data_IF_587532909244
#
_entry.id   IF_587532909244
#
_cell.length_a   1.000
_cell.length_b   1.000
_cell.length_c   1.000
_cell.angle_alpha   90.00
_cell.angle_beta   90.00
_cell.angle_gamma   90.00
#
_symmetry.space_group_name_H-M   'P 1'
#
loop_
_entity.id
_entity.type
_entity.pdbx_description
1 polymer ?
#
# COMPACT_ATOMS: atom_id res chain seq x y z
N UNK A 1 -31.79 14.73 0.48
CA UNK A 1 -31.24 14.24 -0.69
C UNK A 1 -30.18 13.89 0.10
N UNK A 2 -29.58 12.56 -0.09
CA UNK A 2 -28.27 12.15 1.04
C UNK A 2 -27.91 11.66 -0.65
N UNK A 3 -26.80 12.68 -0.94
CA UNK A 3 -25.79 12.09 -2.12
C UNK A 3 -25.44 11.28 -1.56
N UNK A 4 -25.46 10.55 -2.14
CA UNK A 4 -24.83 8.91 -2.17
C UNK A 4 -23.67 9.26 -2.93
N UNK A 5 -22.25 9.66 -2.09
CA UNK A 5 -21.53 10.00 -2.61
C UNK A 5 -20.69 8.35 -3.32
N UNK A 6 -20.99 7.90 -4.77
CA UNK A 6 -20.52 7.31 -5.64
C UNK A 6 -19.27 7.25 -5.45
N UNK A 7 -18.48 5.84 -5.36
CA UNK A 7 -17.24 6.17 -5.00
C UNK A 7 -16.92 6.15 -6.44
N UNK A 8 -15.49 6.78 -6.14
CA UNK A 8 -14.91 7.62 -7.18
C UNK A 8 -14.33 6.46 -8.47
N UNK A 9 -14.22 5.45 -8.34
CA UNK A 9 -13.92 4.45 -8.59
C UNK A 9 -15.16 3.37 -9.53
N UNK A 10 -14.48 3.62 -10.60
CA UNK A 10 -15.62 2.48 -11.16
C UNK A 10 -15.27 0.71 -11.38
N UNK A 11 -16.25 -0.17 -11.00
CA UNK A 11 -15.86 -1.50 -10.96
C UNK A 11 -14.97 -1.80 -12.04
N UNK A 12 -13.84 -2.60 -12.06
CA UNK A 12 -12.76 -3.12 -13.29
C UNK A 12 -11.97 -1.77 -14.17
N UNK A 13 -12.18 -1.06 -13.36
CA UNK A 13 -11.49 0.17 -13.96
C UNK A 13 -9.97 0.07 -14.06
N UNK A 14 -9.69 0.35 -15.22
CA UNK A 14 -8.09 0.21 -15.02
C UNK A 14 -8.00 1.10 -14.96
N UNK A 15 -5.97 1.67 -14.29
CA UNK A 15 -5.35 3.03 -14.19
C UNK A 15 -5.68 3.62 -15.33
N UNK A 16 -5.22 3.92 -16.18
CA UNK A 16 -5.51 4.47 -17.52
C UNK A 16 -6.75 4.78 -17.89
N UNK A 17 -7.42 4.08 -17.49
CA UNK A 17 -9.11 5.14 -17.60
C UNK A 17 -9.26 5.70 -16.91
N UNK A 18 -9.35 5.02 -15.55
CA UNK A 18 -9.14 6.06 -14.27
C UNK A 18 -8.55 7.62 -14.24
N UNK A 19 -7.38 7.07 -15.24
CA UNK A 19 -6.39 8.98 -15.25
C UNK A 19 -7.09 9.87 -16.22
N UNK A 20 -7.74 8.98 -17.55
CA UNK A 20 -8.12 9.89 -18.04
C UNK A 20 -9.27 10.41 -18.31
N UNK A 21 -10.27 9.66 -17.29
CA UNK A 21 -11.62 10.18 -16.45
C UNK A 21 -11.58 11.34 -15.28
N UNK A 22 -10.59 10.96 -14.71
CA UNK A 22 -10.48 11.89 -13.33
C UNK A 22 -9.62 12.98 -13.53
N UNK A 23 -8.74 13.05 -14.85
CA UNK A 23 -7.40 14.18 -14.63
C UNK A 23 -6.90 14.59 -13.18
N UNK A 24 -6.31 15.62 -12.99
CA UNK A 24 -6.00 16.40 -12.15
C UNK A 24 -6.20 15.19 -10.44
N UNK A 25 -7.62 15.38 -10.62
CA UNK A 25 -7.85 14.62 -9.08
C UNK A 25 -7.52 12.90 -9.48
N UNK A 26 -7.10 12.62 -10.46
CA UNK A 26 -6.06 10.96 -10.38
C UNK A 26 -4.74 11.67 -9.76
N UNK A 27 -4.52 10.99 -8.70
CA UNK A 27 -3.19 10.98 -7.79
C UNK A 27 -2.45 9.91 -8.07
N UNK A 28 -1.32 9.96 -9.47
CA UNK A 28 0.05 9.80 -9.86
C UNK A 28 0.61 9.20 -9.08
N UNK A 29 1.29 8.54 -8.23
CA UNK A 29 2.66 8.33 -7.67
C UNK A 29 3.65 7.88 -8.33
N UNK A 30 4.32 8.77 -8.97
CA UNK A 30 5.49 8.88 -9.86
C UNK A 30 7.00 8.02 -9.14
N UNK A 31 6.69 6.75 -8.37
CA UNK A 31 7.38 6.14 -7.88
C UNK A 31 8.54 4.34 -8.59
N UNK A 32 9.24 4.13 -8.99
CA UNK A 32 9.50 3.11 -9.41
C UNK A 32 8.68 1.81 -8.74
N UNK A 33 7.50 1.82 -8.15
CA UNK A 33 6.59 0.94 -8.02
C UNK A 33 7.01 -0.55 -8.57
N UNK A 34 7.29 -1.92 -7.99
CA UNK A 34 6.99 -3.25 -8.67
C UNK A 34 6.33 -3.63 -8.03
N UNK A 35 5.21 -4.98 -8.81
CA UNK A 35 4.50 -5.65 -7.97
C UNK A 35 5.49 -7.07 -7.42
N UNK A 36 5.19 -7.13 -6.24
CA UNK A 36 5.83 -8.42 -5.59
C UNK A 36 4.95 -9.72 -5.09
N UNK A 37 3.56 -9.62 -4.74
CA UNK A 37 2.08 -10.34 -4.50
C UNK A 37 1.77 -10.94 -5.99
N UNK A 38 1.15 -11.82 -5.38
CA UNK A 38 0.31 -12.60 -6.55
C UNK A 38 -1.37 -12.27 -6.86
N UNK A 39 -1.71 -11.03 -6.19
CA UNK A 39 -2.53 -10.22 -7.30
C UNK A 39 -2.39 -8.89 -7.28
N UNK A 40 -2.07 -8.73 -8.77
CA UNK A 40 -1.34 -8.08 -9.35
C UNK A 40 -2.42 -6.89 -9.51
N UNK A 41 -3.61 -6.69 -9.92
CA UNK A 41 -4.63 -5.77 -9.59
C UNK A 41 -5.82 -5.80 -8.73
N UNK A 42 -5.99 -4.48 -7.98
CA UNK A 42 -6.84 -4.70 -7.38
C UNK A 42 -7.02 -2.93 -7.04
N UNK A 43 -8.31 -3.04 -6.08
CA UNK A 43 -8.61 -1.46 -5.54
C UNK A 43 -9.14 -1.83 -4.22
N UNK A 44 -9.04 -0.78 -3.22
CA UNK A 44 -9.09 -0.42 -2.06
C UNK A 44 -9.26 0.67 -1.27
N UNK A 45 -10.04 0.36 -0.66
CA UNK A 45 -9.80 2.08 0.60
C UNK A 45 -8.27 1.54 1.26
N UNK A 46 -7.47 2.53 1.77
CA UNK A 46 -6.79 2.81 2.38
C UNK A 46 -6.68 2.98 3.34
N UNK A 47 -5.48 2.35 4.58
CA UNK A 47 -5.25 2.86 5.57
C UNK A 47 -3.53 3.16 5.27
N UNK A 48 -2.84 3.81 6.38
CA UNK A 48 -1.91 5.03 6.38
C UNK A 48 -0.82 4.81 7.47
N UNK A 49 0.26 4.41 7.36
CA UNK A 49 1.17 4.62 8.75
C UNK A 49 2.94 4.88 8.17
N UNK A 50 3.63 5.80 8.96
CA UNK A 50 4.96 5.89 8.89
C UNK A 50 5.69 5.84 9.80
N UNK A 51 6.75 5.29 9.65
CA UNK A 51 7.73 4.12 10.60
C UNK A 51 8.81 4.22 10.01
N UNK A 52 10.34 4.96 10.25
CA UNK A 52 11.49 4.91 9.68
C UNK A 52 12.02 3.28 9.88
N UNK A 53 12.30 2.91 8.78
CA UNK A 53 12.81 1.12 8.72
C UNK A 53 12.47 0.40 9.99
N UNK A 54 11.38 0.72 10.49
CA UNK A 54 10.16 -0.38 12.05
C UNK A 54 9.31 -0.86 10.79
N UNK A 55 9.47 -2.14 11.04
CA UNK A 55 8.19 -2.82 10.62
C UNK A 55 7.07 -3.19 11.88
N UNK A 56 7.62 -3.01 13.28
CA UNK A 56 6.81 -3.22 14.26
C UNK A 56 5.12 -2.29 14.01
N UNK A 57 5.21 -1.38 13.51
CA UNK A 57 4.02 -0.68 13.71
C UNK A 57 2.99 -1.05 12.27
N UNK A 58 3.57 -1.99 11.30
CA UNK A 58 3.20 -2.30 10.52
C UNK A 58 2.62 -3.66 10.63
N UNK A 59 3.31 -4.53 11.31
CA UNK A 59 2.74 -5.78 11.89
C UNK A 59 1.68 -5.28 12.99
N UNK A 60 1.69 -4.23 14.22
CA UNK A 60 0.28 -4.02 14.53
C UNK A 60 -0.78 -4.15 14.11
N UNK A 61 -0.26 -3.04 12.94
CA UNK A 61 -1.85 -2.60 11.79
C UNK A 61 -2.44 -3.83 10.86
N UNK A 62 -1.56 -4.84 10.74
CA UNK A 62 -1.94 -6.08 10.35
C UNK A 62 -2.51 -7.43 10.88
N UNK A 63 -2.60 -7.19 11.93
CA UNK A 63 -2.76 -8.04 13.53
C UNK A 63 -4.34 -7.27 13.85
N UNK A 64 -4.71 -6.50 13.50
CA UNK A 64 -5.79 -5.89 13.17
C UNK A 64 -6.75 -6.18 11.97
N UNK A 65 -8.44 -6.02 12.04
CA UNK A 65 -9.35 -6.50 11.13
C UNK A 65 -8.88 -5.68 9.40
N UNK A 66 -8.73 -6.41 8.48
CA UNK A 66 -8.60 -5.16 7.35
C UNK A 66 -9.27 -4.89 6.32
N UNK A 67 -10.17 -5.31 6.77
CA UNK A 67 -11.78 -5.09 6.03
C UNK A 67 -11.74 -4.70 4.74
N UNK A 68 -10.55 -5.54 4.05
CA UNK A 68 -10.42 -5.27 2.66
C UNK A 68 -9.77 -4.70 2.14
N UNK A 69 -8.97 -3.56 2.76
CA UNK A 69 -7.88 -2.41 2.56
C UNK A 69 -6.80 -2.73 2.45
N UNK A 70 -5.94 -1.96 1.84
CA UNK A 70 -4.62 -1.65 1.22
C UNK A 70 -3.68 -0.73 2.63
N UNK A 71 -3.19 -1.63 2.83
CA UNK A 71 -1.84 -0.52 4.13
C UNK A 71 -0.79 0.75 3.18
N UNK A 72 -0.95 0.99 3.03
CA UNK A 72 0.32 1.64 2.86
C UNK A 72 1.22 2.47 4.10
N UNK A 73 2.34 1.83 3.39
CA UNK A 73 3.34 1.80 4.65
C UNK A 73 4.67 2.70 4.11
N UNK A 74 4.88 4.00 5.41
CA UNK A 74 6.47 4.56 4.72
C UNK A 74 7.24 4.15 5.84
N UNK A 75 8.17 3.32 5.03
CA UNK A 75 9.58 3.29 5.97
C UNK A 75 10.93 4.20 5.50
N UNK A 76 10.43 5.20 4.76
CA UNK A 76 11.46 6.30 4.75
C UNK A 76 12.12 5.82 3.35
N UNK A 77 11.84 5.52 2.19
CA UNK A 77 11.99 5.00 0.77
C UNK A 77 13.32 4.79 0.84
N UNK A 78 14.25 4.18 1.52
CA UNK A 78 15.42 3.44 1.25
C UNK A 78 15.46 1.98 1.25
N UNK A 79 15.99 1.10 0.41
CA UNK A 79 15.58 -0.29 0.18
C UNK A 79 17.20 -0.87 0.77
N UNK A 80 17.44 -0.46 2.46
CA UNK A 80 18.93 -0.98 3.18
C UNK A 80 18.38 -2.18 3.95
N UNK A 81 17.07 -1.97 4.24
CA UNK A 81 16.49 -3.13 5.10
C UNK A 81 14.88 -3.33 4.79
N UNK A 82 14.44 -4.58 4.97
CA UNK A 82 12.85 -4.89 4.48
C UNK A 82 12.30 -4.52 5.33
N UNK A 83 10.64 -3.89 5.28
CA UNK A 83 9.85 -4.04 6.44
C UNK A 83 8.74 -5.19 6.56
N UNK A 84 8.87 -5.75 4.86
CA UNK A 84 7.58 -6.99 4.85
C UNK A 84 8.48 -7.79 4.58
N UNK A 85 7.70 -9.16 4.96
CA UNK A 85 7.99 -10.32 4.53
C UNK A 85 7.30 -11.64 4.57
N UNK A 86 7.31 -13.06 3.80
CA UNK A 86 6.27 -13.42 4.04
C UNK A 86 5.69 -13.44 5.19
N UNK A 87 5.64 -13.91 6.51
CA UNK A 87 5.20 -14.06 7.74
C UNK A 87 4.04 -12.68 8.09
N UNK A 88 4.64 -11.56 7.64
CA UNK A 88 3.52 -10.24 7.73
C UNK A 88 2.72 -10.28 6.54
N UNK A 89 2.75 -10.74 5.04
CA UNK A 89 1.86 -10.62 4.47
C UNK A 89 0.77 -11.67 4.61
N UNK A 90 1.13 -13.25 5.44
CA UNK A 90 0.08 -14.21 5.78
C UNK A 90 -0.74 -13.48 7.22
N UNK A 91 -0.31 -12.50 7.48
CA UNK A 91 -0.11 -12.18 8.95
C UNK A 91 -1.84 -11.27 8.33
N UNK A 92 -1.41 -10.12 7.68
CA UNK A 92 -2.27 -8.98 6.50
C UNK A 92 -3.39 -9.91 5.78
N UNK A 93 -3.12 -11.01 5.57
CA UNK A 93 -4.09 -12.15 4.48
C UNK A 93 -5.69 -12.84 5.17
N UNK A 94 -4.44 -13.15 6.38
CA UNK A 94 -5.72 -13.83 7.51
C UNK A 94 -6.52 -12.73 8.17
N UNK A 95 -6.58 -11.63 8.31
CA UNK A 95 -6.64 -10.86 9.25
C UNK A 95 -7.76 -9.64 7.68
N UNK A 96 -8.21 -10.28 6.94
CA UNK A 96 -8.56 -9.69 5.45
C UNK A 96 -8.18 -8.10 4.87
N UNK A 97 -6.63 -7.72 4.96
CA UNK A 97 -6.30 -6.96 4.09
C UNK A 97 -5.99 -7.68 3.08
N UNK A 98 -6.09 -6.72 2.06
CA UNK A 98 -6.15 -6.86 0.80
C UNK A 98 -5.00 -6.89 0.17
N UNK A 99 -4.16 -5.69 0.29
CA UNK A 99 -2.40 -5.92 0.40
C UNK A 99 -1.71 -4.73 1.24
N UNK A 100 -0.32 -5.06 0.69
CA UNK A 100 0.35 -3.94 1.16
C UNK A 100 1.24 -2.51 0.25
N UNK A 101 1.37 -1.42 0.43
CA UNK A 101 2.20 -0.83 -0.44
C UNK A 101 3.18 -0.14 0.12
N UNK A 102 4.54 -0.56 0.27
CA UNK A 102 5.37 -0.17 0.81
C UNK A 102 6.41 0.94 0.21
N UNK A 103 6.33 2.10 0.76
CA UNK A 103 7.57 3.22 0.21
C UNK A 103 9.16 2.76 0.44
N UNK A 104 9.58 1.79 0.36
CA UNK A 104 10.71 1.19 0.36
C UNK A 104 10.92 -0.51 0.14
N UNK A 105 11.62 -1.10 0.99
CA UNK A 105 11.70 -2.79 0.81
C UNK A 105 11.19 -3.63 1.14
N UNK A 106 10.99 -5.02 0.57
CA UNK A 106 10.04 -6.01 0.91
C UNK A 106 11.72 -7.13 0.50
N UNK A 107 11.25 -8.27 1.27
CA UNK A 107 11.51 -9.50 1.05
C UNK A 107 10.74 -11.04 1.11
N UNK A 108 11.52 -12.01 0.83
CA UNK A 108 10.64 -13.25 0.27
C UNK A 108 9.80 -13.58 -0.77
N UNK A 109 10.51 -12.77 -2.00
CA UNK A 109 9.80 -12.52 -2.80
C UNK A 109 9.11 -13.78 -3.84
N UNK A 110 9.89 -14.31 -4.05
CA UNK A 110 9.28 -15.73 -4.45
C UNK A 110 8.06 -16.46 -3.36
N UNK A 111 7.94 -16.03 -2.17
CA UNK A 111 6.82 -16.39 -1.31
C UNK A 111 5.44 -15.40 -1.63
N UNK A 112 5.92 -14.11 -1.67
CA UNK A 112 4.51 -13.17 -1.57
C UNK A 112 4.00 -13.55 -3.32
N UNK A 113 5.30 -13.98 -4.21
CA UNK A 113 4.45 -13.78 -5.69
C UNK A 113 3.21 -15.47 -5.63
N UNK A 114 3.46 -16.51 -4.11
CA UNK A 114 2.25 -16.79 -4.17
C UNK A 114 1.15 -16.69 -3.25
N UNK A 115 1.16 -15.12 -2.82
CA UNK A 115 -0.37 -15.40 -2.39
C UNK A 115 -0.68 -14.48 -2.60
N UNK A 116 -2.83 -14.93 -2.98
CA UNK A 116 -3.72 -13.74 -3.15
C UNK A 116 -3.92 -12.68 -1.95
N UNK A 117 -2.72 -11.67 -2.45
CA UNK A 117 -2.31 -10.08 -1.64
C UNK A 117 -1.62 -9.74 -2.53
N UNK A 118 -1.99 -8.16 -2.68
CA UNK A 118 -1.28 -7.21 -3.56
C UNK A 118 -0.25 -6.93 -2.52
N UNK A 119 1.35 -6.69 -3.20
CA UNK A 119 2.25 -6.51 -2.73
C UNK A 119 2.77 -4.95 -3.65
N UNK A 120 3.22 -4.10 -3.18
CA UNK A 120 3.74 -3.11 -3.96
C UNK A 120 4.88 -2.64 -3.55
N UNK A 121 6.13 -2.49 -3.42
CA UNK A 121 7.29 -1.44 -3.11
C UNK A 121 8.18 -1.00 -4.18
N UNK A 122 9.31 -0.73 -3.54
CA UNK A 122 10.78 0.02 -4.36
C UNK A 122 11.63 -1.15 -4.89
N UNK A 123 11.57 -1.74 -3.99
CA UNK A 123 12.53 -2.81 -4.19
C UNK A 123 12.60 -3.91 -2.82
N UNK A 124 13.51 -4.84 -3.35
CA UNK A 124 13.58 -6.34 -2.66
C UNK A 124 15.10 -6.63 -2.32
N UNK A 125 15.24 -7.18 -0.57
CA UNK A 125 16.46 -6.84 0.26
C UNK A 125 16.53 -8.32 0.96
N UNK A 126 16.90 -8.76 1.30
CA UNK A 126 17.20 -10.43 2.28
C UNK A 126 17.32 -9.55 3.57
N UNK A 127 17.92 -8.44 3.74
CA UNK A 127 17.67 -8.19 5.54
C UNK A 127 16.76 -7.45 6.26
N UNK A 128 16.11 -7.81 7.06
CA UNK A 128 15.03 -7.39 7.37
C UNK A 128 15.51 -6.10 8.75
N UNK A 129 14.44 -5.18 8.50
CA UNK A 129 14.34 -4.17 9.32
C UNK A 129 14.57 -4.50 10.89
N UNK A 130 15.73 -3.89 11.89
CA UNK A 130 15.78 -4.67 13.01
C UNK A 130 16.54 -2.84 13.92
N UNK A 131 15.49 -2.12 14.32
CA UNK A 131 15.74 -0.93 14.48
C UNK A 131 16.12 -1.02 16.26
N UNK A 132 17.62 0.03 16.78
CA UNK A 132 17.94 -0.69 18.18
C UNK A 132 16.57 0.15 18.96
N UNK A 133 15.70 0.83 18.99
CA UNK A 133 14.61 1.86 19.59
C UNK A 133 13.55 1.63 18.36
N UNK A 134 12.88 1.71 18.86
CA UNK A 134 11.00 1.56 18.01
C UNK A 134 11.52 3.52 17.05
N UNK A 135 10.64 3.25 16.36
CA UNK A 135 10.90 4.60 15.22
C UNK A 135 9.78 5.65 15.83
N UNK A 136 9.17 7.04 15.56
CA UNK A 136 8.68 7.44 16.16
C UNK A 136 7.70 7.22 14.51
N UNK A 137 6.37 6.88 15.40
CA UNK A 137 4.83 6.65 14.13
C UNK A 137 3.90 7.36 14.44
N UNK A 138 3.40 7.52 13.08
CA UNK A 138 2.75 8.76 12.31
C UNK A 138 1.43 7.77 11.27
N UNK A 139 0.63 8.32 12.07
CA UNK A 139 -0.65 7.28 11.44
C UNK A 139 -1.74 8.35 10.71
N UNK A 140 -2.80 7.89 9.93
CA UNK A 140 -3.69 8.32 9.11
C UNK A 140 -3.50 9.39 7.80
N UNK A 141 -2.06 10.17 7.36
CA UNK A 141 -1.93 10.56 6.63
C UNK A 141 0.09 10.37 6.07
N UNK A 142 0.19 10.75 4.73
CA UNK A 142 1.28 10.22 4.35
C UNK A 142 1.43 11.20 3.10
N UNK A 143 2.97 11.54 2.50
CA UNK A 143 3.39 12.46 1.77
C UNK A 143 4.27 11.54 0.99
N UNK A 144 3.64 10.85 -0.35
CA UNK A 144 4.47 10.23 -1.22
C UNK A 144 4.73 10.30 -2.84
N UNK A 145 6.05 10.50 -2.72
CA UNK A 145 6.23 11.03 -4.24
C UNK A 145 5.67 12.37 -4.70
N UNK A 146 5.06 12.84 -3.94
CA UNK A 146 4.40 14.69 -4.57
C UNK A 146 3.29 13.74 -4.30
N UNK A 147 2.27 13.34 -3.73
CA UNK A 147 1.22 13.05 -3.24
C UNK A 147 0.84 12.59 -1.82
N UNK A 148 -0.46 13.53 -1.54
CA UNK A 148 -0.75 13.59 -0.04
C UNK A 148 -2.43 12.85 -0.38
N UNK A 149 -2.19 11.31 1.02
CA UNK A 149 -3.14 10.43 0.83
C UNK A 149 -2.96 10.71 2.53
N UNK A 150 -4.32 9.62 2.42
CA UNK A 150 -5.14 9.61 4.23
C UNK A 150 -5.71 8.49 4.05
N UNK A 151 -6.04 7.94 5.17
CA UNK A 151 -6.99 7.01 5.47
C UNK A 151 -8.15 6.74 5.09
N UNK A 152 -9.11 6.56 4.04
CA UNK A 152 -10.19 6.32 3.45
C UNK A 152 -9.98 6.85 2.07
N UNK A 153 -8.81 6.94 1.66
CA UNK A 153 -8.86 7.14 -0.07
C UNK A 153 -8.79 6.19 -0.75
N UNK A 154 -8.61 5.86 -1.88
CA UNK A 154 -8.69 4.76 -2.36
C UNK A 154 -6.94 4.68 -2.95
N UNK A 155 -6.93 3.53 -3.14
CA UNK A 155 -5.98 2.79 -4.22
C UNK A 155 -6.54 2.21 -5.28
N UNK A 156 -6.32 2.53 -6.70
CA UNK A 156 -6.25 1.72 -7.92
C UNK A 156 -4.67 1.15 -8.02
N UNK A 157 -4.73 -0.46 -8.37
CA UNK A 157 -3.56 -0.66 -9.25
C UNK A 157 -3.62 -1.89 -9.80
N UNK A 158 -2.69 -1.90 -11.01
CA UNK A 158 -2.83 -2.90 -12.08
C UNK A 158 -1.08 -2.18 -12.95
N UNK A 159 -0.77 -3.28 -13.78
CA UNK A 159 0.41 -3.46 -14.67
C UNK A 159 0.78 -2.49 -14.59
N UNK A 160 0.45 -1.11 -14.97
CA UNK A 160 0.81 0.18 -14.79
C UNK A 160 1.36 1.34 -13.93
N UNK A 161 1.00 0.50 -13.06
CA UNK A 161 1.40 1.22 -11.61
C UNK A 161 -0.43 1.47 -11.25
N UNK A 162 -0.03 2.67 -9.97
CA UNK A 162 -0.84 3.11 -9.18
C UNK A 162 -1.51 4.20 -8.94
N UNK A 163 -2.52 4.17 -8.89
CA UNK A 163 -3.36 5.68 -8.57
C UNK A 163 -4.15 6.20 -7.26
N UNK A 164 -3.74 7.09 -6.58
CA UNK A 164 -4.80 6.98 -5.52
C UNK A 164 -6.10 8.00 -5.60
N UNK A 165 -7.55 8.24 -4.99
CA UNK A 165 -8.34 8.93 -5.50
C UNK A 165 -8.57 9.28 -3.87
N UNK A 166 -8.95 10.87 -3.78
CA UNK A 166 -9.49 10.84 -2.54
C UNK A 166 -10.69 11.06 -2.95
N UNK A 167 -11.68 10.50 -1.41
CA UNK A 167 -12.68 10.43 -0.80
C UNK A 167 -13.54 11.75 -0.56
N UNK A 168 -12.85 12.50 0.03
CA UNK A 168 -13.24 14.08 0.51
C UNK A 168 -12.77 14.94 -0.30
#
# INVERSE_FOLDING_TARGET
MTDSAQAPIHPGEATADLCDRLGAQALVCHLPWRSYGGLQATRAPIACVQAFEDAGPLRALLDTPGQGRILVVDPGGLLRVAVLGERMARLGLANGWRGVIVHGAVRDVAALAALDFAVLALGAVPQRANPQAPAETRHGALALGGVEIADGDWVVLDADGLVFVRTS
#
